data_IF_279662646032
#
_entry.id   IF_279662646032
#
_cell.length_a   1.000
_cell.length_b   1.000
_cell.length_c   1.000
_cell.angle_alpha   90.00
_cell.angle_beta   90.00
_cell.angle_gamma   90.00
#
_symmetry.space_group_name_H-M   'P 1'
#
loop_
_entity.id
_entity.type
_entity.pdbx_description
1 polymer ?
#
# COMPACT_ATOMS: atom_id res chain seq x y z
N UNK A 1 17.99 -26.00 -27.17
CA UNK A 1 17.17 -26.24 -26.73
C UNK A 1 17.51 -24.02 -26.02
N UNK A 2 16.79 -23.91 -26.48
CA UNK A 2 16.35 -22.64 -25.79
C UNK A 2 15.38 -21.78 -24.94
N UNK A 3 15.48 -21.68 -24.26
CA UNK A 3 14.21 -21.46 -23.44
C UNK A 3 14.19 -20.08 -22.87
N UNK A 4 12.49 -19.25 -22.88
CA UNK A 4 11.69 -18.29 -23.55
C UNK A 4 11.50 -18.04 -22.07
N UNK A 5 12.54 -16.86 -21.51
CA UNK A 5 12.21 -16.36 -20.24
C UNK A 5 10.63 -15.88 -20.36
N UNK A 6 9.53 -15.93 -20.08
CA UNK A 6 8.06 -15.10 -19.69
C UNK A 6 9.14 -14.21 -18.42
N UNK A 7 8.79 -12.84 -19.51
CA UNK A 7 8.68 -11.80 -18.16
C UNK A 7 6.49 -11.35 -17.81
N UNK A 8 6.71 -11.54 -16.79
CA UNK A 8 5.19 -11.13 -16.22
C UNK A 8 4.98 -9.83 -16.27
N UNK A 9 4.07 -9.48 -17.57
CA UNK A 9 3.81 -7.68 -18.02
C UNK A 9 2.67 -7.82 -17.40
N UNK A 10 2.99 -6.43 -16.04
CA UNK A 10 1.85 -6.62 -15.47
C UNK A 10 0.51 -5.57 -16.60
N UNK A 11 0.10 -6.49 -17.34
CA UNK A 11 -0.51 -5.99 -18.59
C UNK A 11 -2.23 -6.21 -18.08
N UNK A 12 -2.48 -4.94 -17.89
CA UNK A 12 -4.03 -4.49 -17.90
C UNK A 12 -4.14 -2.38 -18.84
N UNK A 13 -4.20 -2.73 -19.36
CA UNK A 13 -4.53 -1.58 -20.39
C UNK A 13 -6.04 -0.69 -19.98
N UNK A 14 -5.59 0.12 -18.88
CA UNK A 14 -6.62 1.11 -18.21
C UNK A 14 -5.82 2.22 -18.87
N UNK A 15 -6.86 3.34 -19.43
CA UNK A 15 -6.93 4.35 -20.15
C UNK A 15 -6.30 4.88 -19.12
N UNK A 16 -5.65 5.75 -18.68
CA UNK A 16 -4.89 6.69 -17.68
C UNK A 16 -4.69 7.90 -18.62
N UNK A 17 -5.60 8.85 -17.88
CA UNK A 17 -5.72 10.39 -18.75
C UNK A 17 -3.82 10.98 -18.23
N UNK A 18 -3.14 11.02 -19.50
CA UNK A 18 -2.12 11.35 -19.62
C UNK A 18 -1.60 12.86 -19.19
N UNK A 19 -2.30 13.85 -18.48
CA UNK A 19 -2.38 15.30 -18.51
C UNK A 19 -2.06 15.71 -17.26
N UNK A 20 -1.90 14.50 -16.32
CA UNK A 20 -1.35 14.93 -14.80
C UNK A 20 -0.14 14.92 -14.88
N UNK A 21 0.46 14.65 -15.52
CA UNK A 21 2.33 14.11 -15.55
C UNK A 21 3.04 15.31 -14.96
N UNK A 22 2.54 16.44 -15.38
CA UNK A 22 3.30 17.64 -14.53
C UNK A 22 3.17 18.09 -13.03
N UNK A 23 3.26 17.17 -11.97
CA UNK A 23 4.02 18.39 -10.60
C UNK A 23 5.05 17.30 -10.16
N UNK A 24 5.76 17.84 -9.99
CA UNK A 24 6.90 17.65 -8.94
C UNK A 24 6.65 16.95 -7.52
N UNK A 25 6.96 16.50 -6.79
CA UNK A 25 6.72 16.62 -5.49
C UNK A 25 6.12 14.46 -5.13
N UNK A 26 6.94 13.84 -5.80
CA UNK A 26 6.97 12.37 -5.47
C UNK A 26 8.05 12.21 -3.94
N UNK A 27 8.03 12.85 -3.24
CA UNK A 27 8.55 13.10 -2.17
C UNK A 27 7.95 12.17 -0.43
N UNK A 28 6.80 12.88 -0.37
CA UNK A 28 5.64 13.22 0.48
C UNK A 28 4.46 12.16 0.27
N UNK A 29 3.37 11.58 1.02
CA UNK A 29 2.44 11.12 0.54
C UNK A 29 1.23 12.49 0.55
N UNK A 30 0.29 12.52 0.40
CA UNK A 30 -0.92 13.56 -0.01
C UNK A 30 -1.51 13.00 1.36
N UNK A 31 -2.29 13.99 2.16
CA UNK A 31 -3.47 13.41 2.95
C UNK A 31 -4.08 12.54 2.96
N UNK A 32 -4.80 12.34 1.60
CA UNK A 32 -6.05 11.77 0.83
C UNK A 32 -5.11 10.29 0.80
N UNK A 33 -3.79 9.87 0.40
CA UNK A 33 -3.18 8.93 0.29
C UNK A 33 -2.54 8.44 1.98
N UNK A 34 -2.30 9.39 2.57
CA UNK A 34 -1.97 8.55 3.94
C UNK A 34 -3.02 7.82 4.68
N UNK A 35 -4.56 8.64 4.79
CA UNK A 35 -5.77 8.45 5.53
C UNK A 35 -5.92 7.08 4.73
N UNK A 36 -5.82 7.01 3.58
CA UNK A 36 -6.11 5.65 3.12
C UNK A 36 -5.14 4.40 3.38
N UNK A 37 -3.87 5.05 3.27
CA UNK A 37 -3.07 3.67 3.98
C UNK A 37 -3.66 3.46 5.91
N UNK A 38 -3.24 4.70 6.38
CA UNK A 38 -3.56 4.46 8.06
C UNK A 38 -5.03 3.83 8.16
N UNK A 39 -5.84 3.72 7.46
CA UNK A 39 -6.99 2.88 7.64
C UNK A 39 -6.62 1.57 7.10
N UNK A 40 -6.51 1.15 6.00
CA UNK A 40 -6.30 -0.74 5.92
C UNK A 40 -5.10 -0.67 6.63
N UNK A 41 -3.75 -0.32 7.40
CA UNK A 41 -2.60 -0.57 7.70
C UNK A 41 -2.81 -2.13 8.84
N UNK A 42 -3.92 -1.55 9.83
CA UNK A 42 -3.84 -2.27 11.03
C UNK A 42 -4.73 -3.56 10.46
N UNK A 43 -5.12 -3.57 9.45
CA UNK A 43 -6.24 -4.91 9.06
C UNK A 43 -5.13 -5.82 8.22
N UNK A 44 -4.39 -5.02 7.30
CA UNK A 44 -3.49 -5.62 6.48
C UNK A 44 -2.23 -6.52 7.65
N UNK A 45 -1.90 -5.92 8.41
CA UNK A 45 -1.07 -6.34 9.28
C UNK A 45 -1.43 -7.19 10.59
N UNK A 46 -2.72 -7.47 10.14
CA UNK A 46 -3.70 -7.90 11.44
C UNK A 46 -2.73 -8.87 13.02
N UNK A 47 -2.71 -8.14 13.69
CA UNK A 47 -1.84 -8.29 15.26
C UNK A 47 -1.22 -7.93 15.45
N UNK A 48 0.05 -6.98 14.78
CA UNK A 48 1.10 -6.84 14.21
C UNK A 48 1.12 -5.87 15.32
N UNK A 49 -0.01 -4.64 15.49
CA UNK A 49 0.18 -3.01 15.96
C UNK A 49 -0.50 -3.43 17.20
N UNK A 50 0.13 -3.13 18.05
CA UNK A 50 -0.11 -2.73 19.81
C UNK A 50 -1.27 -2.29 20.03
N UNK A 51 -2.38 -2.47 21.11
CA UNK A 51 -3.53 -2.04 21.24
C UNK A 51 -3.55 -1.11 22.08
N UNK A 52 -2.92 -0.39 22.31
CA UNK A 52 -2.00 0.37 23.92
C UNK A 52 -2.05 1.68 22.53
N UNK A 53 -3.04 2.52 22.99
CA UNK A 53 -3.14 4.08 22.16
C UNK A 53 -1.85 4.78 21.66
N UNK A 54 -1.21 4.87 22.77
CA UNK A 54 -0.08 5.73 22.13
C UNK A 54 1.68 5.06 21.48
N UNK A 55 1.38 3.79 22.04
CA UNK A 55 2.42 2.99 21.00
C UNK A 55 1.65 2.55 19.83
N UNK A 56 0.41 2.81 19.45
CA UNK A 56 0.10 2.39 18.58
C UNK A 56 0.01 3.82 17.30
N UNK A 57 -0.15 5.20 17.71
CA UNK A 57 -0.14 6.13 16.64
C UNK A 57 1.58 6.22 16.93
N UNK A 58 2.99 5.80 17.45
CA UNK A 58 4.28 6.09 17.17
C UNK A 58 4.70 4.54 16.25
N UNK A 59 3.88 3.52 16.39
CA UNK A 59 3.69 2.39 15.29
C UNK A 59 3.73 2.92 13.82
N UNK A 60 2.09 3.30 13.71
CA UNK A 60 1.79 4.04 12.49
C UNK A 60 2.66 4.37 11.83
N UNK A 61 2.89 5.77 12.95
CA UNK A 61 3.98 6.81 11.83
C UNK A 61 4.85 5.91 11.25
N UNK A 62 5.67 5.09 12.62
CA UNK A 62 6.49 4.29 11.67
C UNK A 62 6.48 3.49 10.16
N UNK A 63 5.19 2.95 10.30
CA UNK A 63 5.50 2.19 9.44
C UNK A 63 4.73 3.00 8.02
N UNK A 64 3.76 4.00 8.16
CA UNK A 64 4.02 5.00 7.40
C UNK A 64 5.42 5.34 6.81
N UNK A 65 6.45 5.93 7.55
CA UNK A 65 7.35 5.82 7.26
C UNK A 65 8.21 4.79 6.11
N UNK A 66 8.03 3.53 6.89
CA UNK A 66 8.53 2.68 5.66
C UNK A 66 8.41 2.41 4.65
N UNK A 67 7.08 2.61 4.15
CA UNK A 67 6.00 2.70 3.36
C UNK A 67 6.43 3.80 2.17
N UNK A 68 6.92 4.97 2.86
CA UNK A 68 7.63 5.98 2.04
C UNK A 68 8.63 5.56 1.19
N UNK A 69 10.14 4.65 1.94
CA UNK A 69 10.87 4.25 1.89
C UNK A 69 11.16 3.05 0.61
N UNK A 70 10.08 2.05 1.05
CA UNK A 70 9.39 1.06 -0.47
C UNK A 70 9.29 1.55 -0.98
N UNK A 71 8.45 2.32 -1.30
CA UNK A 71 8.00 3.50 -2.42
C UNK A 71 9.03 3.90 -3.29
N UNK A 72 9.87 4.62 -2.82
CA UNK A 72 11.42 5.01 -3.44
C UNK A 72 12.04 3.80 -4.23
N UNK A 73 11.81 2.34 -4.06
CA UNK A 73 12.64 1.40 -5.24
C UNK A 73 11.10 0.73 -6.02
N UNK A 74 10.14 1.74 -6.24
CA UNK A 74 8.92 1.68 -6.96
C UNK A 74 9.84 2.04 -8.78
N UNK A 75 9.88 1.46 -9.66
CA UNK A 75 9.11 2.59 -11.19
C UNK A 75 8.14 3.77 -10.52
N UNK A 76 8.69 4.67 -11.23
CA UNK A 76 8.03 5.78 -10.95
C UNK A 76 6.65 5.94 -11.62
N UNK A 77 6.73 5.66 -12.70
CA UNK A 77 5.29 5.82 -13.25
C UNK A 77 4.18 4.01 -12.40
N UNK A 78 5.04 3.66 -11.66
CA UNK A 78 3.52 2.69 -11.10
C UNK A 78 3.53 3.29 -9.82
N UNK A 79 5.00 3.87 -9.19
CA UNK A 79 4.15 4.87 -8.23
C UNK A 79 3.48 5.68 -8.23
N UNK A 80 3.31 6.72 -9.50
CA UNK A 80 2.00 7.76 -9.77
C UNK A 80 1.09 7.22 -9.85
N UNK A 81 1.19 6.36 -10.18
CA UNK A 81 -0.24 5.60 -10.35
C UNK A 81 -0.70 4.97 -9.29
N UNK A 82 -0.04 4.51 -8.52
CA UNK A 82 -0.77 4.06 -7.10
C UNK A 82 -1.06 5.05 -6.48
N UNK A 83 -0.22 6.39 -6.50
CA UNK A 83 -0.91 7.40 -5.55
C UNK A 83 -2.07 8.07 -5.99
N UNK A 84 -2.16 8.19 -7.41
CA UNK A 84 -3.33 8.38 -8.24
C UNK A 84 -4.63 7.27 -7.77
N UNK A 85 -4.64 6.08 -7.74
CA UNK A 85 -5.61 4.90 -7.10
C UNK A 85 -5.84 5.25 -5.68
N UNK A 86 -4.52 5.82 -4.72
CA UNK A 86 -5.41 5.96 -3.37
C UNK A 86 -5.54 7.11 -3.32
N UNK A 87 -5.51 8.29 -3.87
CA UNK A 87 -6.15 9.79 -3.94
C UNK A 87 -7.94 9.48 -4.03
N UNK A 88 -8.13 8.86 -5.34
CA UNK A 88 -9.21 8.72 -6.12
C UNK A 88 -10.07 7.25 -5.06
N UNK A 89 -9.52 6.50 -4.26
CA UNK A 89 -10.31 6.17 -3.72
C UNK A 89 -10.39 6.82 -2.25
N UNK A 90 -9.51 7.46 -1.85
CA UNK A 90 -9.95 8.37 -0.26
C UNK A 90 -10.67 9.10 -1.02
N UNK A 91 -10.61 9.79 -1.60
CA UNK A 91 -12.03 10.96 -2.70
C UNK A 91 -13.05 10.43 -2.58
N UNK A 92 -13.54 9.38 -3.11
CA UNK A 92 -14.94 8.62 -3.39
C UNK A 92 -15.59 8.11 -1.99
N UNK A 93 -14.61 7.37 -1.45
CA UNK A 93 -14.91 7.32 -0.41
C UNK A 93 -15.03 8.46 0.85
N UNK A 94 -14.41 9.46 1.21
CA UNK A 94 -15.18 10.09 1.61
C UNK A 94 -16.11 11.14 1.35
N UNK A 95 -16.15 11.43 0.02
CA UNK A 95 -17.40 11.57 -0.46
C UNK A 95 -18.78 10.84 -0.21
N UNK A 96 -19.09 9.88 -0.72
CA UNK A 96 -19.94 8.84 0.00
C UNK A 96 -20.12 8.71 0.91
N UNK A 97 -19.12 8.98 1.85
CA UNK A 97 -19.56 9.04 3.57
C UNK A 97 -20.39 10.80 3.56
N UNK A 98 -19.63 11.44 3.47
CA UNK A 98 -20.77 12.95 3.65
C UNK A 98 -22.25 13.07 2.93
N UNK A 99 -22.20 12.04 2.00
CA UNK A 99 -23.54 11.95 1.38
C UNK A 99 -24.26 10.86 2.37
N UNK A 100 -23.94 11.16 3.79
CA UNK A 100 -24.88 10.34 4.62
C UNK A 100 -24.91 8.75 4.23
N UNK A 101 -24.67 8.17 2.91
CA UNK A 101 -24.87 7.34 2.55
C UNK A 101 -24.06 6.34 3.27
N UNK A 102 -22.84 6.28 3.75
CA UNK A 102 -21.85 5.31 4.42
C UNK A 102 -20.90 5.90 5.63
N UNK A 103 -20.26 5.23 6.27
CA UNK A 103 -19.26 5.61 7.01
C UNK A 103 -17.99 6.44 6.93
N UNK A 104 -17.17 7.62 7.40
CA UNK A 104 -16.03 8.26 6.91
C UNK A 104 -15.15 6.62 6.86
N UNK A 105 -13.87 6.63 6.09
CA UNK A 105 -12.83 5.62 6.35
C UNK A 105 -12.35 5.00 7.82
N UNK A 106 -12.19 6.27 8.17
CA UNK A 106 -11.27 6.65 9.44
C UNK A 106 -12.50 5.86 10.32
N UNK A 107 -13.60 5.74 10.28
CA UNK A 107 -14.76 5.67 11.25
C UNK A 107 -15.25 4.29 11.33
N UNK A 108 -14.76 3.65 10.03
CA UNK A 108 -14.90 1.83 9.57
C UNK A 108 -14.40 1.44 11.45
N UNK A 109 -15.20 0.70 11.71
CA UNK A 109 -14.59 -0.66 12.43
C UNK A 109 -13.70 -1.03 12.01
N UNK A 110 -12.47 -1.93 13.20
CA UNK A 110 -11.46 -3.23 12.15
C UNK A 110 -12.16 -4.44 11.59
N UNK A 111 -13.49 -4.55 11.67
CA UNK A 111 -13.93 -5.63 11.01
C UNK A 111 -14.90 -5.14 9.48
N UNK A 112 -14.89 -3.88 9.82
CA UNK A 112 -15.72 -3.36 8.29
C UNK A 112 -14.65 -3.05 7.50
N UNK A 113 -13.70 -2.28 7.76
CA UNK A 113 -12.36 -2.37 7.07
C UNK A 113 -11.99 -3.93 6.46
N UNK A 114 -12.18 -4.96 7.50
CA UNK A 114 -11.31 -6.08 6.95
C UNK A 114 -12.78 -6.61 5.66
N UNK A 115 -13.67 -6.38 5.74
CA UNK A 115 -14.81 -6.95 4.89
C UNK A 115 -14.87 -5.87 3.53
N UNK A 116 -14.25 -4.67 3.63
CA UNK A 116 -14.41 -3.97 2.56
C UNK A 116 -12.88 -4.30 1.58
N UNK A 117 -12.16 -4.42 2.29
CA UNK A 117 -10.43 -4.94 1.39
C UNK A 117 -10.97 -6.85 1.11
N UNK A 118 -11.51 -7.28 1.72
CA UNK A 118 -12.09 -8.26 1.09
C UNK A 118 -13.06 -8.23 -0.62
N UNK A 119 -13.99 -7.46 -0.07
CA UNK A 119 -14.75 -6.99 -1.13
C UNK A 119 -14.07 -6.42 -2.42
N UNK A 120 -12.48 -6.04 -1.84
CA UNK A 120 -11.96 -5.27 -2.83
C UNK A 120 -11.15 -6.38 -4.00
N UNK A 121 -10.47 -7.66 -3.08
CA UNK A 121 -9.88 -8.57 -3.43
C UNK A 121 -10.69 -8.99 -4.74
N UNK A 122 -12.61 -9.60 -4.23
CA UNK A 122 -12.86 -9.62 -5.53
C UNK A 122 -14.20 -9.41 -6.13
N UNK A 123 -13.69 -7.98 -6.60
CA UNK A 123 -14.68 -7.15 -6.79
C UNK A 123 -14.34 -7.57 -8.62
N UNK A 124 -15.29 -7.45 -9.26
CA UNK A 124 -15.59 -7.38 -10.98
C UNK A 124 -14.53 -6.15 -11.15
N UNK A 125 -14.20 -4.84 -10.25
CA UNK A 125 -13.60 -3.81 -10.89
C UNK A 125 -11.91 -4.19 -10.44
N UNK A 126 -11.42 -4.06 -11.61
CA UNK A 126 -9.87 -4.14 -12.09
C UNK A 126 -9.10 -2.89 -11.20
N UNK A 127 -9.86 -2.13 -10.88
CA UNK A 127 -9.57 -0.73 -10.14
C UNK A 127 -9.52 -0.97 -8.20
N UNK A 128 -10.53 -2.15 -8.39
CA UNK A 128 -10.07 -2.31 -6.58
C UNK A 128 -9.20 -3.42 -6.52
N UNK A 129 -9.59 -4.59 -7.01
CA UNK A 129 -8.25 -5.47 -6.96
C UNK A 129 -7.07 -4.87 -7.50
N UNK A 130 -6.60 -4.01 -8.12
CA UNK A 130 -5.68 -3.23 -8.35
C UNK A 130 -5.14 -2.20 -7.19
N UNK A 131 -6.02 -1.87 -6.52
CA UNK A 131 -5.76 -0.88 -5.30
C UNK A 131 -5.65 -2.21 -3.97
N UNK A 132 -6.05 -3.22 -3.94
CA UNK A 132 -6.34 -4.21 -2.84
C UNK A 132 -4.73 -5.04 -3.34
N UNK A 133 -4.11 -4.95 -4.45
CA UNK A 133 -2.74 -5.68 -4.73
C UNK A 133 -2.01 -4.88 -4.52
N UNK A 134 -1.69 -3.70 -5.13
CA UNK A 134 -0.54 -2.52 -4.61
C UNK A 134 -0.63 -2.21 -3.24
N UNK A 135 -2.23 -2.20 -2.38
CA UNK A 135 -1.95 -1.98 -0.90
C UNK A 135 -1.15 -2.95 -0.11
N UNK A 136 -1.52 -4.42 -0.27
CA UNK A 136 -0.60 -5.42 -0.12
C UNK A 136 0.55 -5.91 -0.13
N UNK A 137 1.01 -5.21 -1.56
CA UNK A 137 2.50 -5.26 -1.95
C UNK A 137 3.26 -4.08 -1.54
N UNK A 138 3.14 -3.04 -1.42
CA UNK A 138 4.00 -2.19 -0.52
C UNK A 138 4.00 -2.16 0.74
N UNK A 139 2.74 -2.37 1.77
CA UNK A 139 2.65 -2.95 2.87
C UNK A 139 3.49 -3.78 3.68
N UNK A 140 3.60 -5.54 2.76
CA UNK A 140 4.51 -6.65 3.02
C UNK A 140 5.81 -5.88 2.75
N UNK A 141 6.35 -5.32 1.69
CA UNK A 141 7.62 -4.27 1.42
C UNK A 141 8.25 -3.72 2.22
N UNK A 142 7.24 -2.59 2.87
CA UNK A 142 8.09 -2.41 3.91
C UNK A 142 8.12 -2.45 5.22
N UNK A 143 7.76 -3.51 5.42
CA UNK A 143 7.20 -4.52 6.93
C UNK A 143 8.45 -5.42 6.91
N UNK A 144 8.49 -6.06 5.42
CA UNK A 144 9.99 -7.15 5.35
C UNK A 144 11.02 -6.37 4.99
N UNK A 145 11.18 -4.98 4.49
CA UNK A 145 12.32 -4.50 4.55
C UNK A 145 13.09 -3.79 5.32
N UNK A 146 12.37 -3.45 6.47
CA UNK A 146 12.53 -3.45 7.77
C UNK A 146 13.56 -4.32 8.64
N UNK A 147 14.54 -4.02 8.96
CA UNK A 147 15.57 -5.35 9.52
C UNK A 147 15.39 -6.12 11.24
N UNK A 148 14.34 -4.54 11.77
CA UNK A 148 14.17 -5.01 13.15
C UNK A 148 13.17 -5.75 13.51
N UNK A 149 12.38 -6.37 12.16
CA UNK A 149 11.30 -7.22 12.03
C UNK A 149 12.10 -8.93 11.89
N UNK A 150 13.27 -8.85 11.49
CA UNK A 150 13.64 -10.57 11.34
C UNK A 150 14.44 -11.30 12.25
N UNK A 151 14.24 -10.63 13.40
CA UNK A 151 14.95 -10.64 14.66
C UNK A 151 13.47 -11.82 15.34
N UNK A 152 12.46 -11.52 15.33
CA UNK A 152 11.48 -12.16 15.63
C UNK A 152 11.02 -13.35 14.34
N UNK A 153 11.40 -13.08 13.22
CA UNK A 153 11.23 -14.32 12.77
C UNK A 153 12.41 -15.65 12.65
N UNK A 154 13.79 -15.12 12.97
CA UNK A 154 14.94 -16.02 13.19
C UNK A 154 15.15 -15.82 11.75
N UNK A 155 15.11 -14.76 10.99
CA UNK A 155 15.82 -14.86 9.81
C UNK A 155 17.34 -13.77 9.69
N UNK A 156 18.06 -14.67 9.22
CA UNK A 156 19.35 -14.31 9.50
C UNK A 156 20.00 -13.75 7.77
N UNK A 157 19.85 -12.43 7.91
CA UNK A 157 20.47 -12.05 6.17
C UNK A 157 21.68 -12.81 5.93
N UNK A 158 21.64 -13.21 4.96
CA UNK A 158 22.27 -14.17 3.87
C UNK A 158 24.05 -13.17 3.58
N UNK A 159 24.73 -14.11 4.62
CA UNK A 159 26.06 -13.39 4.82
C UNK A 159 26.88 -13.27 3.43
N UNK A 160 26.35 -14.29 2.17
CA UNK A 160 27.29 -14.35 0.72
C UNK A 160 26.95 -12.59 0.40
N UNK A 161 27.87 -11.87 0.14
CA UNK A 161 28.09 -10.55 -0.70
C UNK A 161 29.41 -11.50 -1.58
N UNK A 162 29.19 -11.85 -2.48
CA UNK A 162 30.03 -12.19 -3.76
C UNK A 162 30.94 -11.11 -3.76
N UNK A 163 32.09 -10.80 -3.33
CA UNK A 163 32.74 -10.01 -3.91
C UNK A 163 33.02 -9.37 -5.39
N UNK A 164 32.95 -8.60 -5.96
CA UNK A 164 32.90 -7.90 -7.12
C UNK A 164 33.44 -8.41 -8.11
N UNK A 165 33.25 -9.51 -9.18
CA UNK A 165 33.48 -9.48 -10.35
C UNK A 165 33.02 -8.09 -11.36
#
# INVERSE_FOLDING_TARGET
MLGTGTVVAFGSVLYFDRDLVTRRHAELLDPYQETALRAFLPVILNGVISRQTDQRAEQMDHLIRQIELALKYLPEFSRDQFFELLSLLSRRLSRWALAGQWQQLDQLTMAQRMTLLQEWRHSFLDLLQQAYQGLREIVLAAWYGEPSHWSYLNYQKPSWVVPGR
#
